data_IF_268141685116
#
_entry.id   IF_268141685116
#
_cell.length_a   1.000
_cell.length_b   1.000
_cell.length_c   1.000
_cell.angle_alpha   90.00
_cell.angle_beta   90.00
_cell.angle_gamma   90.00
#
_symmetry.space_group_name_H-M   'P 1'
#
loop_
_entity.id
_entity.type
_entity.pdbx_description
1 polymer ?
#
# COMPACT_ATOMS: atom_id res chain seq x y z
N UNK A 1 -27.55 8.35 40.19
CA UNK A 1 -27.93 9.23 39.07
C UNK A 1 -25.89 10.19 39.49
N UNK A 2 -25.35 9.77 38.50
CA UNK A 2 -24.71 9.28 37.09
C UNK A 2 -23.11 9.53 37.39
N UNK A 3 -22.23 8.10 37.27
CA UNK A 3 -21.85 7.43 36.06
C UNK A 3 -20.17 8.28 35.65
N UNK A 4 -19.61 7.75 35.88
CA UNK A 4 -18.64 7.32 35.81
C UNK A 4 -17.88 7.25 34.45
N UNK A 5 -17.37 8.47 34.11
CA UNK A 5 -15.97 8.53 32.68
C UNK A 5 -15.05 7.77 32.73
N UNK A 6 -15.01 6.42 31.54
CA UNK A 6 -14.18 5.83 31.47
C UNK A 6 -13.46 7.07 30.66
N UNK A 7 -11.88 6.96 31.20
CA UNK A 7 -10.84 7.65 30.55
C UNK A 7 -10.47 6.57 29.12
N UNK A 8 -11.27 6.34 28.15
CA UNK A 8 -10.80 5.66 26.70
C UNK A 8 -8.91 5.84 26.87
N UNK A 9 -8.38 4.86 27.23
CA UNK A 9 -6.95 4.52 27.17
C UNK A 9 -6.30 4.23 25.71
N UNK A 10 -6.62 5.82 24.90
CA UNK A 10 -5.87 5.67 23.41
C UNK A 10 -4.62 4.87 24.17
N UNK A 11 -4.50 3.85 23.27
CA UNK A 11 -3.52 3.41 23.41
C UNK A 11 -1.52 4.44 23.36
N UNK A 12 -1.31 4.49 23.72
CA UNK A 12 -0.06 5.61 23.83
C UNK A 12 0.85 5.04 22.45
N UNK A 13 0.51 5.49 21.25
CA UNK A 13 1.37 5.77 20.15
C UNK A 13 1.14 5.38 18.91
N UNK A 14 -0.31 4.85 18.69
CA UNK A 14 -1.00 5.65 17.64
C UNK A 14 -1.85 6.52 16.76
N UNK A 15 -1.44 7.24 15.87
CA UNK A 15 -2.55 8.27 15.41
C UNK A 15 -3.63 7.62 15.14
N UNK A 16 -4.82 8.62 15.30
CA UNK A 16 -6.09 7.87 14.88
C UNK A 16 -5.96 7.16 13.48
N UNK A 17 -6.47 6.45 13.44
CA UNK A 17 -7.01 5.33 12.12
C UNK A 17 -5.24 4.27 11.77
N UNK A 18 -4.42 4.61 12.42
CA UNK A 18 -2.87 4.23 12.40
C UNK A 18 -2.67 2.40 12.95
N UNK A 19 -2.39 1.51 12.49
CA UNK A 19 -2.09 0.27 12.88
C UNK A 19 -0.17 0.25 13.27
N UNK A 20 0.04 -0.04 14.36
CA UNK A 20 1.31 -0.59 14.70
C UNK A 20 1.65 -1.62 14.15
N UNK A 21 2.79 -2.39 13.56
CA UNK A 21 3.10 -3.14 13.29
C UNK A 21 4.91 -3.34 12.99
N UNK A 22 5.62 -3.96 14.35
CA UNK A 22 7.23 -3.85 13.87
C UNK A 22 7.90 -2.79 14.74
N UNK A 23 8.02 -1.66 13.61
CA UNK A 23 9.01 -0.54 13.58
C UNK A 23 8.33 0.34 13.06
N UNK A 24 7.16 0.40 11.94
CA UNK A 24 5.86 1.00 11.68
C UNK A 24 4.70 1.27 11.94
N UNK A 25 4.23 2.52 11.32
CA UNK A 25 2.56 2.16 11.28
C UNK A 25 2.00 2.59 10.30
N UNK A 26 0.68 2.21 9.86
CA UNK A 26 0.16 1.59 8.59
C UNK A 26 -1.32 2.39 8.59
N UNK A 27 -1.85 2.63 7.81
CA UNK A 27 -2.80 3.73 7.47
C UNK A 27 -3.51 3.04 6.59
N UNK A 28 -4.94 1.75 6.97
CA UNK A 28 -5.25 1.61 5.55
C UNK A 28 -6.63 2.26 5.09
N UNK A 29 -7.06 2.82 3.59
CA UNK A 29 -7.77 3.89 3.57
C UNK A 29 -9.54 3.02 3.33
N UNK A 30 -10.26 3.99 3.79
CA UNK A 30 -11.60 3.42 3.48
C UNK A 30 -11.98 4.07 1.91
N UNK A 31 -11.68 5.07 1.53
CA UNK A 31 -11.54 5.27 0.22
C UNK A 31 -10.94 5.13 -1.10
N UNK A 32 -11.14 5.29 -2.28
CA UNK A 32 -10.08 5.02 -3.46
C UNK A 32 -9.90 5.81 -3.81
N UNK A 33 -8.76 6.25 -4.51
CA UNK A 33 -7.95 6.80 -5.66
C UNK A 33 -6.96 6.50 -6.76
N UNK A 34 -6.31 6.79 -7.56
CA UNK A 34 -5.27 7.08 -8.37
C UNK A 34 -4.43 6.76 -7.53
N UNK A 35 -2.90 5.97 -8.07
CA UNK A 35 -1.82 5.77 -7.46
C UNK A 35 -1.21 7.44 -6.57
N UNK A 36 -1.35 8.38 -7.89
CA UNK A 36 -0.77 9.37 -7.65
C UNK A 36 -1.15 10.45 -6.30
N UNK A 37 -2.50 10.29 -6.45
CA UNK A 37 -3.54 10.85 -5.66
C UNK A 37 -3.35 10.02 -3.88
N UNK A 38 -3.38 8.99 -4.09
CA UNK A 38 -3.04 7.83 -2.55
C UNK A 38 -1.81 8.09 -2.22
N UNK A 39 -0.31 8.36 -3.02
CA UNK A 39 0.67 8.79 -2.82
C UNK A 39 0.60 10.18 -1.84
N UNK A 40 -0.06 11.21 -2.53
CA UNK A 40 -0.05 12.75 -2.08
C UNK A 40 -0.99 12.08 -0.81
N UNK A 41 -1.68 11.61 -0.73
CA UNK A 41 -2.53 11.38 0.91
C UNK A 41 -1.63 11.17 1.81
N UNK A 42 -1.04 9.61 1.47
CA UNK A 42 0.21 9.24 2.62
C UNK A 42 1.25 10.48 2.62
N UNK A 43 1.89 11.36 1.89
CA UNK A 43 2.75 12.17 1.60
C UNK A 43 2.43 13.46 2.70
N UNK A 44 1.08 13.83 2.95
CA UNK A 44 0.40 15.04 3.26
C UNK A 44 0.55 14.41 4.81
N UNK A 45 0.67 13.26 5.85
CA UNK A 45 0.87 12.77 6.54
C UNK A 45 1.88 12.17 7.57
N UNK A 46 2.99 12.88 6.68
CA UNK A 46 4.56 12.53 7.10
C UNK A 46 4.65 11.02 6.99
N UNK A 47 3.84 10.14 5.58
CA UNK A 47 3.65 8.94 5.14
C UNK A 47 4.16 9.05 3.71
N UNK A 48 4.60 7.33 2.96
CA UNK A 48 4.69 7.39 2.13
C UNK A 48 3.53 6.03 1.53
N UNK A 49 3.47 5.60 0.69
CA UNK A 49 2.63 4.68 0.29
C UNK A 49 3.64 3.03 0.70
N UNK A 50 3.07 2.08 0.90
CA UNK A 50 4.15 1.24 1.83
C UNK A 50 4.74 0.66 1.05
N UNK A 51 6.07 0.02 1.74
CA UNK A 51 7.12 -0.48 0.89
C UNK A 51 7.55 -1.79 1.79
N UNK A 52 7.01 -2.79 1.24
CA UNK A 52 7.54 -3.67 1.59
C UNK A 52 8.45 -4.67 1.29
N UNK A 53 9.23 -4.76 2.54
CA UNK A 53 10.41 -5.59 3.17
C UNK A 53 10.91 -6.63 3.60
N UNK A 54 9.79 -7.54 4.01
CA UNK A 54 9.82 -8.61 4.65
C UNK A 54 8.66 -9.58 4.68
N UNK A 55 8.71 -10.70 4.71
CA UNK A 55 7.40 -11.99 4.17
C UNK A 55 6.24 -11.44 5.50
N UNK A 56 6.95 -11.14 6.81
CA UNK A 56 6.34 -11.30 8.08
C UNK A 56 5.02 -9.55 7.76
N UNK A 57 6.10 -8.48 7.05
CA UNK A 57 5.10 -7.21 6.57
C UNK A 57 3.72 -7.88 5.15
N UNK A 58 4.39 -8.84 4.86
CA UNK A 58 3.28 -9.04 3.42
C UNK A 58 2.35 -9.35 4.33
N UNK A 59 2.14 -10.55 4.82
CA UNK A 59 1.63 -11.45 5.85
C UNK A 59 0.98 -10.53 6.55
N UNK A 60 1.60 -9.39 7.00
CA UNK A 60 0.63 -8.62 8.10
C UNK A 60 -0.48 -7.91 7.10
N UNK A 61 0.12 -7.55 6.08
CA UNK A 61 -0.73 -6.21 5.32
C UNK A 61 -1.83 -7.29 4.42
N UNK A 62 -1.83 -8.17 4.37
CA UNK A 62 -2.73 -9.55 3.67
C UNK A 62 -3.36 -9.73 4.52
N UNK A 63 -3.62 -9.78 6.09
CA UNK A 63 -4.40 -10.23 7.04
C UNK A 63 -5.71 -8.85 7.17
N UNK A 64 -5.22 -8.05 7.13
CA UNK A 64 -5.70 -6.48 7.26
C UNK A 64 -6.57 -5.61 5.80
N UNK A 65 -6.03 -5.86 5.09
CA UNK A 65 -6.78 -5.78 3.92
C UNK A 65 -8.22 -7.02 3.46
N UNK A 66 -9.31 -5.96 2.81
CA UNK A 66 -10.72 -6.46 2.51
C UNK A 66 -10.86 -6.28 1.11
N UNK A 67 -9.76 -5.07 0.28
CA UNK A 67 -10.14 -5.18 -1.09
C UNK A 67 -8.84 -5.27 -1.77
N UNK A 68 -8.49 -4.68 -3.17
CA UNK A 68 -7.46 -4.66 -3.44
C UNK A 68 -6.66 -3.28 -2.97
N UNK A 69 -5.39 -3.50 -3.25
CA UNK A 69 -4.78 -2.29 -2.54
C UNK A 69 -3.57 -1.23 -2.60
N UNK A 70 -3.37 -0.54 -3.38
CA UNK A 70 -2.28 0.30 -3.64
C UNK A 70 -0.85 0.04 -2.72
N UNK A 71 0.50 -0.45 -3.43
CA UNK A 71 1.68 -0.35 -2.91
C UNK A 71 2.22 0.74 -3.53
N UNK A 72 3.46 0.80 -2.76
CA UNK A 72 4.17 1.86 -3.20
C UNK A 72 5.43 1.50 -3.98
N UNK A 73 5.22 0.33 -4.91
CA UNK A 73 5.77 -0.12 -5.67
C UNK A 73 5.48 0.30 -7.32
N UNK A 74 6.83 0.91 -8.06
CA UNK A 74 6.01 1.42 -9.76
C UNK A 74 7.17 1.33 -10.22
N UNK A 75 7.44 1.72 -11.61
CA UNK A 75 8.02 1.54 -13.10
C UNK A 75 7.91 2.79 -13.95
N UNK A 76 7.20 3.74 -13.45
CA UNK A 76 6.98 4.74 -14.32
C UNK A 76 7.81 6.34 -14.72
N UNK A 77 9.15 5.46 -13.64
CA UNK A 77 10.29 5.82 -14.25
C UNK A 77 10.86 5.28 -15.83
N UNK A 78 11.04 4.42 -15.52
CA UNK A 78 11.63 3.32 -16.50
C UNK A 78 10.97 1.94 -16.50
N UNK A 79 9.99 1.76 -18.07
CA UNK A 79 9.51 0.43 -18.23
C UNK A 79 10.47 -0.54 -18.05
N UNK A 80 9.94 -1.45 -16.85
CA UNK A 80 10.56 -2.89 -16.28
C UNK A 80 11.61 -2.43 -15.52
N UNK A 81 11.54 -1.43 -14.93
CA UNK A 81 12.83 -1.27 -13.63
C UNK A 81 12.15 -1.02 -12.53
N UNK A 82 11.17 -1.78 -11.56
CA UNK A 82 10.93 -1.88 -10.70
C UNK A 82 11.54 -0.50 -9.41
N UNK A 83 10.79 0.15 -8.66
CA UNK A 83 11.75 0.71 -7.52
C UNK A 83 10.08 1.04 -6.80
N UNK A 84 10.67 1.12 -5.44
CA UNK A 84 9.86 1.60 -4.43
C UNK A 84 9.79 3.09 -4.11
N UNK A 85 8.73 3.83 -3.62
CA UNK A 85 8.74 5.20 -3.25
C UNK A 85 9.89 5.63 -2.48
N UNK A 86 10.71 4.86 -1.69
CA UNK A 86 11.46 4.67 -0.86
C UNK A 86 12.86 5.39 -2.07
N UNK A 87 12.84 4.55 -3.08
CA UNK A 87 13.84 4.59 -3.65
C UNK A 87 14.92 3.54 -3.44
N UNK A 88 14.57 2.81 -2.72
CA UNK A 88 14.90 0.99 -2.63
C UNK A 88 14.51 -0.22 -3.83
N UNK A 89 15.40 -0.85 -4.13
CA UNK A 89 15.14 -1.36 -5.87
C UNK A 89 14.53 -2.84 -5.17
N UNK A 90 13.55 -3.49 -6.16
CA UNK A 90 12.61 -4.69 -5.52
C UNK A 90 13.66 -5.82 -5.79
N UNK A 91 13.46 -6.29 -4.23
CA UNK A 91 14.29 -7.66 -3.76
C UNK A 91 13.44 -8.84 -3.48
N UNK A 92 12.32 -8.29 -2.97
CA UNK A 92 11.37 -9.35 -2.83
C UNK A 92 10.71 -9.22 -3.63
N UNK A 93 9.73 -10.47 -4.24
CA UNK A 93 8.28 -10.47 -5.36
C UNK A 93 7.55 -11.36 -4.95
N UNK A 94 6.23 -10.37 -5.18
CA UNK A 94 5.07 -11.27 -4.56
C UNK A 94 4.03 -11.54 -5.85
N UNK A 95 5.07 -11.48 -6.90
CA UNK A 95 4.13 -11.26 -8.02
C UNK A 95 3.01 -12.44 -7.78
N UNK A 96 1.45 -12.01 -9.00
CA UNK A 96 0.66 -12.77 -9.10
C UNK A 96 1.66 -13.74 -10.52
N UNK A 97 1.18 -15.70 -10.86
CA UNK A 97 1.59 -15.84 -12.15
C UNK A 97 1.38 -15.40 -13.06
N UNK A 98 2.51 -15.16 -13.74
CA UNK A 98 2.39 -14.40 -14.76
C UNK A 98 2.81 -12.76 -15.05
N UNK A 99 2.40 -11.93 -14.03
CA UNK A 99 2.71 -10.95 -13.53
C UNK A 99 3.91 -10.62 -13.02
N UNK A 100 5.00 -9.04 -13.46
CA UNK A 100 4.22 -8.34 -14.43
C UNK A 100 4.15 -8.64 -15.74
N UNK A 101 2.76 -8.17 -16.43
CA UNK A 101 2.47 -8.41 -17.82
C UNK A 101 2.24 -7.24 -18.56
N UNK A 102 2.06 -5.74 -17.76
CA UNK A 102 2.26 -4.48 -18.56
C UNK A 102 1.09 -4.87 -19.37
N UNK A 103 -0.20 -5.30 -19.05
CA UNK A 103 -1.50 -5.38 -20.19
C UNK A 103 -1.16 -6.33 -21.19
N UNK A 104 -0.03 -7.53 -21.38
CA UNK A 104 0.44 -7.53 -22.65
C UNK A 104 0.96 -7.07 -23.68
N UNK A 105 1.00 -5.78 -23.07
CA UNK A 105 1.79 -4.79 -24.21
C UNK A 105 0.70 -4.14 -25.02
N UNK A 106 -0.67 -4.38 -24.75
CA UNK A 106 -1.81 -3.92 -25.35
C UNK A 106 -2.08 -2.48 -25.39
N UNK A 107 -2.16 -1.93 -26.34
CA UNK A 107 -2.62 -0.23 -25.99
C UNK A 107 -3.73 -0.40 -25.47
N UNK A 108 -4.88 -0.95 -25.80
CA UNK A 108 -5.69 -1.27 -25.13
C UNK A 108 -6.17 -0.76 -23.77
N UNK A 109 -5.10 -1.47 -23.01
CA UNK A 109 -5.13 -1.54 -21.24
C UNK A 109 -4.29 -0.43 -20.60
N UNK A 110 -3.04 0.30 -21.39
CA UNK A 110 -2.47 1.42 -20.99
C UNK A 110 -1.22 0.89 -20.88
N UNK A 111 -0.22 1.58 -20.19
CA UNK A 111 1.02 1.15 -19.18
C UNK A 111 0.80 1.14 -18.00
N UNK A 112 0.89 -0.42 -17.51
CA UNK A 112 0.32 -0.47 -16.14
C UNK A 112 1.60 -0.66 -15.29
N UNK A 113 1.65 1.04 -14.94
CA UNK A 113 3.17 1.07 -14.36
C UNK A 113 2.80 1.26 -12.49
N UNK A 114 1.98 0.62 -11.57
CA UNK A 114 1.57 0.76 -10.84
C UNK A 114 1.50 -0.47 -10.07
N UNK A 115 1.45 -0.84 -9.14
CA UNK A 115 1.49 -2.45 -8.14
C UNK A 115 -0.31 -2.34 -7.37
N UNK A 116 -0.67 -2.90 -6.93
CA UNK A 116 -1.97 -3.00 -6.04
C UNK A 116 -1.37 -4.38 -5.49
N UNK A 117 -1.80 -4.82 -4.54
CA UNK A 117 -2.33 -6.22 -4.12
C UNK A 117 -3.87 -6.73 -4.38
N UNK A 118 -3.88 -7.81 -4.81
CA UNK A 118 -5.38 -8.15 -4.91
C UNK A 118 -5.95 -8.53 -3.90
N UNK A 119 -7.24 -8.07 -3.92
CA UNK A 119 -7.86 -8.77 -2.81
C UNK A 119 -8.16 -10.64 -2.36
N UNK A 120 -8.29 -10.93 -3.86
CA UNK A 120 -7.93 -12.37 -4.16
C UNK A 120 -7.00 -13.15 -4.89
N UNK A 121 -5.81 -13.61 -4.49
CA UNK A 121 -5.47 -14.03 -3.69
C UNK A 121 -4.29 -13.47 -2.93
N UNK A 122 -4.40 -12.15 -2.71
CA UNK A 122 -3.13 -11.33 -2.06
C UNK A 122 -1.93 -11.25 -2.70
N UNK A 123 -1.79 -11.94 -4.31
CA UNK A 123 -0.37 -11.57 -4.73
C UNK A 123 -0.42 -10.00 -5.63
N UNK A 124 0.88 -9.42 -6.44
CA UNK A 124 0.69 -8.23 -7.05
C UNK A 124 0.33 -8.40 -8.29
N UNK A 125 0.19 -7.33 -8.83
CA UNK A 125 -0.22 -7.15 -10.20
C UNK A 125 -0.13 -5.68 -10.47
N UNK A 126 0.49 -5.32 -11.44
CA UNK A 126 0.81 -4.13 -11.89
C UNK A 126 -0.39 -3.96 -12.39
N UNK A 127 -1.09 -2.73 -12.47
CA UNK A 127 -2.62 -2.03 -13.16
C UNK A 127 -1.81 -0.92 -13.81
N UNK A 128 -3.04 -0.29 -14.40
CA UNK A 128 -3.11 1.20 -14.84
C UNK A 128 -3.10 2.36 -13.65
N UNK A 129 -2.21 3.40 -13.62
CA UNK A 129 -1.75 3.64 -12.43
C UNK A 129 -3.33 4.84 -12.31
N UNK A 130 -4.20 5.20 -13.49
CA UNK A 130 -5.24 5.60 -12.90
C UNK A 130 -6.80 5.02 -12.49
N UNK A 131 -6.67 3.65 -11.83
CA UNK A 131 -7.47 2.69 -11.62
C UNK A 131 -7.71 3.38 -9.93
N UNK A 132 -9.00 3.54 -9.63
CA UNK A 132 -8.98 4.14 -8.37
C UNK A 132 -9.10 2.50 -7.13
N UNK A 133 -8.18 2.70 -6.53
CA UNK A 133 -8.06 1.80 -5.53
C UNK A 133 -7.96 2.23 -4.22
N UNK A 134 -8.02 1.14 -3.23
CA UNK A 134 -7.95 1.72 -1.81
C UNK A 134 -6.04 1.73 -1.79
N UNK A 135 -5.85 1.84 -0.60
CA UNK A 135 -4.51 2.05 -0.35
C UNK A 135 -3.62 2.06 0.93
N UNK A 136 -2.63 1.64 1.42
CA UNK A 136 -1.74 1.60 2.30
C UNK A 136 -0.58 2.48 2.72
N UNK A 137 -0.83 3.64 3.56
CA UNK A 137 0.28 4.38 4.14
C UNK A 137 1.44 3.48 5.28
N UNK A 138 2.57 4.03 4.83
CA UNK A 138 3.17 3.36 5.92
C UNK A 138 4.20 4.81 6.54
N UNK A 139 4.61 4.93 7.59
CA UNK A 139 5.83 5.39 8.57
C UNK A 139 5.81 5.09 9.07
N UNK A 140 7.59 5.46 9.59
CA UNK A 140 8.44 4.83 10.74
C UNK A 140 7.27 5.39 12.36
N UNK A 141 7.87 4.11 13.27
CA UNK A 141 7.56 4.59 14.44
C UNK A 141 8.70 4.83 15.47
N UNK A 142 8.80 6.24 14.78
CA UNK A 142 9.53 7.38 16.18
C UNK A 142 9.50 7.33 17.81
#
# INVERSE_FOLDING_TARGET
>A
MTETAFLGMGKIGCPEKWIRFGSSFYFFSDESKAWDEAREFCRARRADLVVIKTEEEKTFLFALRDKSVWIGLTDKVLEGTWKWVDGSPLTLKFWEEKQPDNGNGMVAFGEEDCVQIRDTPGSWNDISCETSLRWICEKEAT
#
